data_IF_202124482192
#
_entry.id   IF_202124482192
#
_cell.length_a   1.000
_cell.length_b   1.000
_cell.length_c   1.000
_cell.angle_alpha   90.00
_cell.angle_beta   90.00
_cell.angle_gamma   90.00
#
_symmetry.space_group_name_H-M   'P 1'
#
loop_
_entity.id
_entity.type
_entity.pdbx_description
1 polymer ?
#
# COMPACT_ATOMS: atom_id res chain seq x y z
N UNK A 1 -0.81 7.32 9.29
CA UNK A 1 -1.37 6.66 8.92
C UNK A 1 -3.41 6.50 8.17
N UNK A 2 -3.60 7.59 9.63
CA UNK A 2 -5.40 7.77 9.40
C UNK A 2 -5.82 8.92 8.03
N UNK A 3 -4.52 9.50 7.49
CA UNK A 3 -5.53 10.25 6.49
C UNK A 3 -4.94 10.51 5.79
N UNK A 4 -4.39 9.54 4.93
CA UNK A 4 -3.94 9.13 3.17
C UNK A 4 -5.38 10.10 2.64
N UNK A 5 -6.19 9.39 2.92
CA UNK A 5 -7.85 9.69 2.43
C UNK A 5 -7.56 11.71 2.61
N UNK A 6 -7.60 12.29 3.60
CA UNK A 6 -7.94 13.60 3.70
C UNK A 6 -6.68 14.31 2.83
N UNK A 7 -5.32 14.15 2.94
CA UNK A 7 -4.35 14.20 2.37
C UNK A 7 -4.41 14.35 1.04
N UNK A 8 -5.03 13.59 0.77
CA UNK A 8 -4.86 13.09 -1.04
C UNK A 8 -6.30 14.21 -1.27
N UNK A 9 -7.27 14.11 -0.76
CA UNK A 9 -8.21 15.42 -1.03
C UNK A 9 -8.21 16.80 -0.96
N UNK A 10 -7.15 17.34 0.08
CA UNK A 10 -6.58 18.50 0.41
C UNK A 10 -5.54 18.74 -0.89
N UNK A 11 -4.77 17.71 -1.57
CA UNK A 11 -3.98 18.03 -2.25
C UNK A 11 -4.57 17.95 -3.19
N UNK A 12 -5.87 17.50 -4.04
CA UNK A 12 -6.80 17.53 -5.19
C UNK A 12 -7.78 18.79 -5.51
N UNK A 13 -7.94 19.09 -3.82
CA UNK A 13 -8.39 20.47 -3.54
C UNK A 13 -7.35 21.89 -3.80
N UNK A 14 -6.19 21.41 -3.52
CA UNK A 14 -4.87 22.75 -3.91
C UNK A 14 -5.13 23.01 -5.59
N UNK A 15 -5.19 21.68 -6.36
CA UNK A 15 -4.80 21.34 -7.58
C UNK A 15 -5.83 21.81 -8.43
N UNK A 16 -7.40 21.90 -7.80
CA UNK A 16 -8.23 22.56 -8.49
C UNK A 16 -8.91 20.64 -8.85
N UNK A 17 -8.83 19.63 -8.88
CA UNK A 17 -8.92 18.35 -9.26
C UNK A 17 -10.83 18.03 -8.73
N UNK A 18 -11.60 18.16 -9.13
CA UNK A 18 -13.10 17.46 -8.94
C UNK A 18 -12.82 16.76 -7.34
N UNK A 19 -13.52 16.15 -6.35
CA UNK A 19 -13.46 15.42 -5.80
C UNK A 19 -14.51 13.84 -5.94
N UNK A 20 -15.09 14.03 -7.05
CA UNK A 20 -15.62 12.65 -8.15
C UNK A 20 -14.61 12.28 -8.83
N UNK A 21 -13.16 13.00 -9.61
CA UNK A 21 -12.21 12.35 -10.06
C UNK A 21 -11.56 11.13 -9.17
N UNK A 22 -11.65 9.97 -10.67
CA UNK A 22 -10.93 8.83 -10.03
C UNK A 22 -9.03 9.21 -9.89
N UNK A 23 -8.86 9.01 -9.00
CA UNK A 23 -7.11 8.59 -8.88
C UNK A 23 -6.70 7.51 -8.31
N UNK A 24 -5.86 6.64 -9.44
CA UNK A 24 -5.29 5.74 -8.63
C UNK A 24 -4.04 5.40 -8.27
N UNK A 25 -3.18 5.51 -7.09
CA UNK A 25 -2.04 5.62 -7.10
C UNK A 25 -1.05 4.20 -6.90
N UNK A 26 0.01 4.04 -7.18
CA UNK A 26 0.67 2.70 -7.56
C UNK A 26 2.19 2.70 -6.68
N UNK A 27 2.57 2.24 -5.71
CA UNK A 27 3.66 1.99 -5.18
C UNK A 27 4.47 0.97 -6.04
N UNK A 28 5.62 1.59 -6.82
CA UNK A 28 6.68 0.92 -7.04
C UNK A 28 7.58 -0.04 -5.81
N UNK A 29 8.28 -1.06 -6.10
CA UNK A 29 9.17 -1.30 -5.98
C UNK A 29 10.93 -0.69 -5.64
N UNK A 30 11.02 0.18 -6.04
CA UNK A 30 12.01 1.46 -5.83
C UNK A 30 11.50 2.81 -5.14
N UNK A 31 10.38 2.20 -4.36
CA UNK A 31 9.90 3.48 -3.76
C UNK A 31 8.86 4.79 -4.18
N UNK A 32 9.23 4.86 -5.83
CA UNK A 32 8.35 5.97 -6.57
C UNK A 32 6.91 5.23 -6.30
N UNK A 33 6.25 6.49 -6.82
CA UNK A 33 4.84 6.59 -6.87
C UNK A 33 4.41 6.91 -8.30
N UNK A 34 3.04 6.29 -8.91
CA UNK A 34 2.73 6.30 -10.15
C UNK A 34 1.45 6.66 -9.66
N UNK A 35 0.79 7.64 -10.34
CA UNK A 35 -0.62 8.37 -10.66
C UNK A 35 -1.02 8.22 -11.40
N UNK A 36 -2.32 7.20 -12.17
CA UNK A 36 -3.32 7.61 -12.97
C UNK A 36 -4.04 8.24 -12.60
N UNK A 37 -4.78 8.83 -13.48
CA UNK A 37 -6.38 9.28 -13.73
C UNK A 37 -7.08 9.99 -15.22
N UNK A 38 -8.04 10.46 -15.22
CA UNK A 38 -8.21 11.13 -16.54
C UNK A 38 -8.26 12.67 -16.17
N UNK A 39 -7.91 13.65 -15.13
CA UNK A 39 -7.52 14.86 -14.83
C UNK A 39 -6.05 14.84 -15.07
N UNK A 40 -5.51 15.76 -16.00
CA UNK A 40 -4.20 16.19 -16.58
C UNK A 40 -3.22 16.62 -15.29
N UNK A 41 -3.99 17.05 -14.12
CA UNK A 41 -2.98 17.17 -13.16
C UNK A 41 -2.70 16.51 -12.38
N UNK A 42 -3.40 15.37 -12.71
CA UNK A 42 -2.84 14.09 -11.66
C UNK A 42 -1.48 13.72 -11.79
N UNK A 43 -0.86 14.12 -12.87
CA UNK A 43 1.08 13.93 -13.41
C UNK A 43 1.10 14.92 -12.18
N UNK A 44 0.70 16.05 -11.78
CA UNK A 44 1.27 17.09 -10.56
C UNK A 44 1.28 15.81 -9.18
N UNK A 45 -0.08 15.24 -8.79
CA UNK A 45 0.26 14.39 -7.98
C UNK A 45 1.40 13.66 -7.50
N UNK A 46 1.29 12.89 -9.03
CA UNK A 46 2.77 11.99 -9.23
C UNK A 46 4.08 12.85 -9.08
N UNK A 47 4.61 13.93 -9.41
CA UNK A 47 5.83 14.84 -8.96
C UNK A 47 5.69 14.54 -7.70
N UNK A 48 4.50 15.61 -6.92
CA UNK A 48 4.84 15.84 -5.37
C UNK A 48 4.86 14.42 -5.01
N UNK A 49 4.35 13.24 -4.41
CA UNK A 49 4.72 12.39 -4.35
C UNK A 49 5.87 12.11 -4.02
N UNK A 50 7.16 11.96 -5.46
CA UNK A 50 7.90 11.55 -5.60
C UNK A 50 9.43 12.47 -5.35
N UNK A 51 8.91 13.78 -5.21
CA UNK A 51 9.89 14.47 -5.29
C UNK A 51 9.56 14.99 -3.64
N UNK A 52 8.80 14.99 -2.76
CA UNK A 52 8.96 14.38 -1.50
C UNK A 52 7.77 16.05 -0.89
N UNK A 53 7.32 16.83 -1.97
CA UNK A 53 6.33 18.64 -1.85
C UNK A 53 5.30 17.82 -1.15
N UNK A 54 4.42 16.95 -1.22
CA UNK A 54 3.78 16.07 -0.62
C UNK A 54 4.02 15.42 0.58
N UNK A 55 4.61 15.21 1.30
CA UNK A 55 5.74 14.63 2.82
C UNK A 55 5.08 13.75 3.44
N UNK A 56 3.89 14.58 3.81
CA UNK A 56 2.44 14.09 4.41
C UNK A 56 2.12 12.78 3.97
N UNK A 57 1.06 12.81 2.48
CA UNK A 57 0.63 11.93 1.90
C UNK A 57 1.61 10.28 1.78
N UNK A 58 2.82 11.27 1.31
CA UNK A 58 3.82 9.97 0.89
C UNK A 58 3.87 8.71 2.06
N UNK A 59 4.48 9.80 3.19
CA UNK A 59 4.42 8.48 4.30
C UNK A 59 3.38 8.01 5.04
N UNK A 60 1.78 8.61 4.42
CA UNK A 60 0.68 8.00 5.05
C UNK A 60 0.47 6.70 4.15
N UNK A 61 0.79 7.21 2.80
CA UNK A 61 0.87 5.57 2.03
C UNK A 61 1.60 4.69 2.22
N UNK A 62 2.75 5.26 1.98
CA UNK A 62 4.16 4.04 2.90
C UNK A 62 3.44 3.40 4.43
N UNK A 63 3.00 3.80 4.67
CA UNK A 63 2.10 3.86 6.41
C UNK A 63 1.23 2.74 5.72
N UNK A 64 0.46 3.26 5.46
CA UNK A 64 -0.49 1.98 4.61
C UNK A 64 -0.11 0.96 3.86
N UNK A 65 0.88 0.84 3.39
CA UNK A 65 1.32 -0.52 2.52
C UNK A 65 2.22 -0.99 3.26
N UNK A 66 2.94 -0.94 4.36
CA UNK A 66 3.61 -1.62 5.43
C UNK A 66 2.58 -2.02 6.36
N UNK A 67 1.83 -1.62 6.94
CA UNK A 67 0.62 -1.84 7.91
C UNK A 67 -0.12 -3.39 7.00
N UNK A 68 -0.48 -3.27 5.80
CA UNK A 68 -0.86 -4.21 5.01
C UNK A 68 0.08 -5.41 4.92
N UNK A 69 1.51 -5.07 4.64
CA UNK A 69 1.97 -6.06 4.47
C UNK A 69 2.95 -7.24 5.99
N UNK A 70 2.58 -6.24 6.90
CA UNK A 70 2.74 -6.63 8.28
C UNK A 70 1.78 -7.29 8.55
N UNK A 71 0.52 -7.00 8.21
CA UNK A 71 -0.81 -7.93 8.79
C UNK A 71 -0.94 -8.99 8.17
N UNK A 72 -0.50 -9.07 6.39
CA UNK A 72 -0.35 -10.56 5.69
C UNK A 72 0.71 -11.64 6.38
N UNK A 73 2.04 -10.82 6.91
CA UNK A 73 2.81 -11.44 7.73
C UNK A 73 2.65 -12.39 8.70
N UNK A 74 1.75 -11.59 9.80
CA UNK A 74 1.26 -12.18 11.10
C UNK A 74 0.52 -13.21 10.70
N UNK A 75 -0.79 -13.07 9.58
CA UNK A 75 -1.43 -14.13 9.29
C UNK A 75 -0.62 -14.90 8.48
N UNK A 76 0.57 -15.20 8.08
CA UNK A 76 1.18 -16.22 7.96
C UNK A 76 1.70 -16.82 8.83
N UNK A 77 2.42 -15.96 9.81
CA UNK A 77 2.65 -16.69 11.26
C UNK A 77 1.97 -17.49 12.09
N UNK A 78 0.58 -16.77 11.96
CA UNK A 78 -0.54 -17.79 13.12
C UNK A 78 -1.08 -18.97 11.93
N UNK A 79 -0.87 -19.05 10.44
CA UNK A 79 -0.88 -20.13 9.82
C UNK A 79 0.36 -21.28 9.87
N UNK A 80 1.41 -21.05 10.05
CA UNK A 80 2.63 -21.77 10.21
C UNK A 80 2.10 -21.99 11.80
N UNK A 81 1.80 -21.37 12.95
CA UNK A 81 1.36 -21.64 14.14
C UNK A 81 0.67 -23.07 13.87
N UNK A 82 -0.48 -23.01 13.27
CA UNK A 82 -1.64 -23.57 13.61
C UNK A 82 -0.92 -24.88 12.93
N UNK A 83 -0.37 -24.84 11.78
CA UNK A 83 0.32 -26.15 10.69
C UNK A 83 1.61 -26.79 11.75
N UNK A 84 2.21 -26.13 12.16
CA UNK A 84 3.29 -26.92 13.33
C UNK A 84 2.07 -27.63 14.57
N UNK A 85 1.65 -26.79 15.60
CA UNK A 85 0.35 -27.64 16.33
C UNK A 85 0.11 -28.82 15.89
N UNK A 86 -0.80 -28.86 14.37
CA UNK A 86 -0.79 -30.16 13.86
C UNK A 86 -0.10 -31.14 13.30
N UNK A 87 1.00 -30.91 13.28
CA UNK A 87 2.21 -31.52 12.63
C UNK A 87 3.79 -31.23 12.82
N UNK A 88 3.37 -31.90 13.99
CA UNK A 88 5.06 -31.30 15.38
C UNK A 88 6.41 -31.60 14.35
N UNK A 89 6.04 -32.74 14.02
CA UNK A 89 7.10 -33.50 13.23
C UNK A 89 7.94 -32.13 11.59
N UNK A 90 6.94 -31.64 11.65
CA UNK A 90 7.35 -30.89 10.78
C UNK A 90 7.31 -29.51 10.59
N UNK A 91 7.90 -28.92 12.61
CA UNK A 91 7.65 -27.75 12.60
C UNK A 91 8.99 -26.86 12.11
N UNK A 92 10.16 -27.83 12.30
CA UNK A 92 11.32 -26.62 11.58
C UNK A 92 11.12 -26.40 10.05
N UNK A 93 10.52 -27.64 9.18
CA UNK A 93 10.23 -27.45 7.77
C UNK A 93 9.30 -26.28 7.61
N UNK A 94 8.40 -26.30 8.77
CA UNK A 94 6.92 -24.98 8.24
C UNK A 94 7.64 -23.48 8.72
N UNK A 95 8.60 -23.34 9.54
CA UNK A 95 9.13 -22.09 9.75
C UNK A 95 10.04 -21.33 8.80
N UNK A 96 11.20 -22.69 8.46
CA UNK A 96 11.75 -22.66 7.29
C UNK A 96 11.00 -22.08 6.11
N UNK A 97 9.89 -22.08 5.86
CA UNK A 97 9.36 -21.37 4.47
C UNK A 97 8.81 -19.88 4.93
N UNK A 98 9.15 -19.29 6.09
CA UNK A 98 8.74 -18.15 6.68
C UNK A 98 9.38 -16.81 6.06
N UNK A 99 10.72 -16.92 6.04
CA UNK A 99 11.09 -15.51 5.17
C UNK A 99 11.12 -15.93 4.01
N UNK A 100 11.02 -17.00 3.01
CA UNK A 100 10.21 -16.67 1.62
C UNK A 100 9.05 -16.14 1.12
N UNK A 101 8.30 -16.30 2.21
CA UNK A 101 6.75 -15.74 2.12
C UNK A 101 6.77 -14.35 2.57
N UNK A 102 7.64 -13.89 3.59
CA UNK A 102 7.53 -12.90 3.96
C UNK A 102 8.73 -12.00 2.41
N UNK A 103 9.76 -12.75 2.07
CA UNK A 103 10.36 -12.11 0.76
C UNK A 103 8.42 -11.64 -0.12
N UNK A 104 8.37 -12.54 -0.25
CA UNK A 104 6.96 -13.14 -1.37
C UNK A 104 5.97 -11.33 -1.31
N UNK A 105 5.62 -11.44 0.49
CA UNK A 105 4.54 -10.77 0.67
C UNK A 105 5.30 -9.12 0.34
N UNK A 106 6.72 -8.70 0.44
CA UNK A 106 7.27 -7.18 0.63
C UNK A 106 7.54 -7.11 -0.63
N UNK A 107 7.27 -7.79 -2.02
CA UNK A 107 7.86 -7.87 -3.09
C UNK A 107 6.69 -7.49 -3.73
N UNK A 108 5.14 -7.46 -2.80
CA UNK A 108 3.91 -7.51 -3.91
C UNK A 108 4.12 -5.59 -3.75
N UNK A 109 3.24 -5.36 -5.00
CA UNK A 109 2.25 -4.09 -5.33
C UNK A 109 1.92 -3.27 -4.27
N UNK A 110 1.97 -1.76 -3.75
CA UNK A 110 0.90 -1.62 -2.93
C UNK A 110 -0.08 -0.40 -4.17
N UNK A 111 -1.22 -0.73 -4.15
CA UNK A 111 -2.28 0.23 -5.25
C UNK A 111 -3.50 0.96 -3.90
N UNK A 112 -3.94 2.09 -3.89
CA UNK A 112 -4.70 2.67 -3.94
C UNK A 112 -5.90 3.25 -4.93
N UNK A 113 -6.75 3.02 -4.79
CA UNK A 113 -7.92 3.43 -5.70
C UNK A 113 -8.88 4.44 -4.77
N UNK A 114 -8.41 5.87 -5.50
CA UNK A 114 -9.99 6.99 -4.95
C UNK A 114 -11.03 7.19 -6.23
N UNK A 115 -12.17 7.02 -5.92
CA UNK A 115 -13.12 7.35 -6.64
C UNK A 115 -14.18 7.60 -5.89
N UNK A 116 -15.38 8.16 -6.10
CA UNK A 116 -16.60 8.93 -5.61
C UNK A 116 -16.29 9.00 -3.99
N UNK A 117 -15.56 9.42 -3.35
CA UNK A 117 -14.88 10.36 -1.94
C UNK A 117 -15.09 8.97 -1.37
N UNK A 118 -14.80 7.54 -2.17
CA UNK A 118 -14.09 6.15 -1.46
C UNK A 118 -12.98 5.88 -1.79
N UNK A 119 -12.23 5.29 -1.07
CA UNK A 119 -10.91 5.36 -0.90
C UNK A 119 -10.57 3.63 -0.66
N UNK A 120 -10.81 2.93 -1.43
CA UNK A 120 -10.21 1.30 -1.87
C UNK A 120 -8.20 0.75 -1.98
N UNK A 121 -7.70 0.29 -1.28
CA UNK A 121 -6.06 0.01 -1.52
C UNK A 121 -5.96 -1.51 -1.10
N UNK A 122 -4.91 -2.32 -2.02
CA UNK A 122 -4.64 -3.66 -1.53
C UNK A 122 -3.10 -3.70 -1.95
N UNK A 123 -2.31 -4.96 -1.38
CA UNK A 123 -1.61 -5.48 -2.24
C UNK A 123 -1.55 -6.50 -3.38
N UNK A 124 -0.82 -6.21 -4.67
CA UNK A 124 -1.13 -7.10 -5.60
C UNK A 124 0.25 -7.78 -6.27
#
# INVERSE_FOLDING_TARGET
MANAKSDLQALMTKLGIPASTKVDIQSNNDGTFVVTSDDPKAAEIERMLNDGSARALRNDLIGMENALKIQQIAHAVTKAQQQADANPAMTDAIYARLPAIAAQITAQSFSLSFANQKLDYTLA
#
